data_IF_722928556996
#
_entry.id   IF_722928556996
#
_cell.length_a   1.000
_cell.length_b   1.000
_cell.length_c   1.000
_cell.angle_alpha   90.00
_cell.angle_beta   90.00
_cell.angle_gamma   90.00
#
_symmetry.space_group_name_H-M   'P 1'
#
loop_
_entity.id
_entity.type
_entity.pdbx_description
1 polymer ?
#
# COMPACT_ATOMS: atom_id res chain seq x y z
N UNK A 1 24.91 15.96 13.40
CA UNK A 1 25.05 15.93 11.87
C UNK A 1 23.21 16.20 11.33
N UNK A 2 23.26 17.39 10.56
CA UNK A 2 21.91 17.62 10.13
C UNK A 2 21.79 17.27 8.87
N UNK A 3 21.83 15.68 8.93
CA UNK A 3 21.79 15.01 7.26
C UNK A 3 20.12 15.38 6.91
N UNK A 4 19.85 15.37 6.12
CA UNK A 4 18.04 15.46 5.27
C UNK A 4 17.99 14.45 4.34
N UNK A 5 17.68 13.67 4.86
CA UNK A 5 16.99 12.41 4.61
C UNK A 5 16.13 12.24 3.95
N UNK A 6 16.01 11.15 2.71
CA UNK A 6 14.47 10.92 1.63
C UNK A 6 13.56 9.87 2.20
N UNK A 7 12.34 10.45 1.83
CA UNK A 7 11.42 9.22 2.24
C UNK A 7 10.69 9.51 1.11
N UNK A 8 10.11 8.02 1.23
CA UNK A 8 8.68 8.06 0.08
C UNK A 8 7.48 7.77 1.30
N UNK A 9 6.43 8.57 0.80
CA UNK A 9 5.31 8.14 1.73
C UNK A 9 4.06 7.68 0.45
N UNK A 10 3.46 6.38 0.67
CA UNK A 10 2.62 5.69 0.39
C UNK A 10 0.88 5.46 0.48
N UNK A 11 0.63 6.12 1.15
CA UNK A 11 -0.80 6.78 1.80
C UNK A 11 -1.98 6.40 0.76
N UNK A 12 -3.06 5.55 1.64
CA UNK A 12 -4.32 4.75 0.93
C UNK A 12 -5.55 5.22 1.24
N UNK A 13 -6.09 6.25 0.15
CA UNK A 13 -7.06 6.95 1.02
C UNK A 13 -8.43 6.62 0.43
N UNK A 14 -9.56 5.93 0.81
CA UNK A 14 -10.81 5.47 1.25
C UNK A 14 -11.76 6.36 -0.37
N UNK A 15 -11.38 6.49 -1.58
CA UNK A 15 -12.58 7.22 -1.87
C UNK A 15 -11.78 7.10 -3.52
N UNK A 16 -12.55 6.98 -4.51
CA UNK A 16 -12.31 7.10 -6.12
C UNK A 16 -13.00 8.46 -6.80
N UNK A 17 -13.55 8.98 -6.03
CA UNK A 17 -13.79 10.51 -6.58
C UNK A 17 -12.74 11.32 -7.23
N UNK A 18 -12.95 12.02 -8.16
CA UNK A 18 -12.05 12.53 -8.95
C UNK A 18 -11.90 14.28 -8.16
N UNK A 19 -13.07 14.85 -7.53
CA UNK A 19 -12.99 16.04 -6.97
C UNK A 19 -12.45 15.75 -5.42
N UNK A 20 -12.65 15.10 -5.02
CA UNK A 20 -11.72 14.56 -3.45
C UNK A 20 -10.37 14.35 -3.80
N UNK A 21 -9.98 13.60 -5.10
CA UNK A 21 -8.46 12.90 -5.33
C UNK A 21 -7.84 14.34 -5.81
N UNK A 22 -8.29 14.87 -6.49
CA UNK A 22 -7.81 16.51 -7.24
C UNK A 22 -7.25 17.45 -5.87
N UNK A 23 -8.60 17.31 -4.96
CA UNK A 23 -8.25 18.19 -3.98
C UNK A 23 -6.88 17.55 -2.67
N UNK A 24 -6.77 16.33 -2.84
CA UNK A 24 -5.91 15.85 -1.95
C UNK A 24 -4.73 16.03 -2.47
N UNK A 25 -4.46 15.78 -4.10
CA UNK A 25 -3.42 15.77 -5.14
C UNK A 25 -2.70 17.32 -4.27
N UNK A 26 -3.79 18.53 -4.76
CA UNK A 26 -3.22 19.32 -4.81
C UNK A 26 -2.37 20.16 -3.16
N UNK A 27 -3.17 19.57 -2.41
CA UNK A 27 -2.71 19.75 -0.87
C UNK A 27 -1.38 19.36 -0.98
N UNK A 28 -1.08 17.84 -1.69
CA UNK A 28 0.19 17.69 -1.17
C UNK A 28 1.21 18.01 -2.55
N UNK A 29 0.76 18.94 -3.24
CA UNK A 29 1.82 19.67 -4.42
C UNK A 29 1.85 20.72 -3.54
N UNK A 30 1.00 21.06 -2.63
CA UNK A 30 1.16 22.52 -2.01
C UNK A 30 2.77 23.04 -0.96
N UNK A 31 3.06 21.95 -1.26
CA UNK A 31 4.74 21.47 -0.56
C UNK A 31 6.01 21.47 -1.76
N UNK A 32 6.61 22.79 -1.68
CA UNK A 32 7.50 22.57 -3.12
C UNK A 32 8.42 21.28 -2.94
N UNK A 33 8.73 21.25 -2.17
CA UNK A 33 9.97 19.97 -1.60
C UNK A 33 9.69 18.81 -2.11
N UNK A 34 7.94 18.55 -2.38
CA UNK A 34 7.35 16.84 -2.42
C UNK A 34 7.32 16.97 -3.69
N UNK A 35 7.53 15.99 -4.30
CA UNK A 35 7.32 15.33 -5.36
C UNK A 35 6.38 14.52 -5.90
N UNK A 36 4.81 14.55 -6.26
CA UNK A 36 3.55 13.49 -5.84
C UNK A 36 3.97 13.05 -7.60
N UNK A 37 4.33 11.58 -7.65
CA UNK A 37 4.76 10.54 -8.59
C UNK A 37 3.62 10.21 -8.72
N UNK A 38 2.55 9.44 -8.05
CA UNK A 38 1.80 8.85 -8.75
C UNK A 38 0.12 8.75 -8.05
N UNK A 39 -1.02 8.80 -8.66
CA UNK A 39 -1.98 8.84 -8.08
C UNK A 39 -3.11 7.34 -8.94
N UNK A 40 -2.62 6.07 -8.19
CA UNK A 40 -3.41 5.27 -8.53
C UNK A 40 -4.38 4.93 -7.94
N UNK A 41 -5.88 5.21 -9.02
CA UNK A 41 -7.38 4.84 -8.12
C UNK A 41 -7.54 3.30 -8.67
N UNK A 42 -8.06 2.73 -7.85
CA UNK A 42 -9.35 1.63 -7.91
C UNK A 42 -10.49 1.93 -7.98
N UNK A 43 -11.09 1.74 -9.03
CA UNK A 43 -12.32 2.58 -8.97
C UNK A 43 -13.62 1.27 -8.35
N UNK A 44 -13.57 -0.09 -8.24
CA UNK A 44 -14.27 -1.19 -7.84
C UNK A 44 -13.75 -1.13 -6.20
N UNK A 45 -12.80 -1.05 -5.82
CA UNK A 45 -11.65 -1.07 -4.57
C UNK A 45 -12.28 0.85 -3.56
N UNK A 46 -13.08 1.55 -4.74
CA UNK A 46 -13.37 2.71 -4.31
C UNK A 46 -11.88 3.17 -2.98
N UNK A 47 -11.18 3.06 -3.84
CA UNK A 47 -9.61 3.21 -3.01
C UNK A 47 -8.99 3.49 -3.58
N UNK A 48 -7.73 5.08 -3.38
CA UNK A 48 -6.11 5.69 -4.44
C UNK A 48 -5.61 5.53 -3.39
N UNK A 49 -4.52 5.08 -3.95
CA UNK A 49 -3.20 5.24 -3.52
C UNK A 49 -2.01 6.54 -4.12
N UNK A 50 -1.66 7.34 -3.22
CA UNK A 50 -1.10 8.01 -3.22
C UNK A 50 0.34 7.52 -3.28
N UNK A 51 1.63 8.00 -3.92
CA UNK A 51 2.88 8.12 -3.67
C UNK A 51 3.46 9.51 -3.99
N UNK A 52 4.66 9.77 -3.02
CA UNK A 52 4.92 11.17 -3.17
C UNK A 52 6.55 10.66 -2.31
N UNK A 53 7.54 11.67 -2.96
CA UNK A 53 8.56 11.92 -2.35
C UNK A 53 9.44 12.86 -2.05
N UNK A 54 10.14 12.78 -0.71
CA UNK A 54 10.70 14.07 -0.85
C UNK A 54 11.86 14.05 0.51
N UNK A 55 12.57 15.62 0.75
CA UNK A 55 13.01 15.45 2.26
C UNK A 55 12.22 14.76 3.33
N UNK A 56 12.63 14.20 4.39
CA UNK A 56 11.67 14.17 5.40
C UNK A 56 10.51 14.94 5.76
N UNK A 57 10.95 15.67 6.13
CA UNK A 57 10.20 17.02 7.18
C UNK A 57 9.29 17.80 6.22
N UNK A 58 9.44 17.77 4.87
CA UNK A 58 8.42 18.18 3.65
C UNK A 58 7.06 17.46 3.22
N UNK A 59 7.72 16.16 3.25
CA UNK A 59 7.15 14.65 3.01
C UNK A 59 5.84 14.56 4.65
N UNK A 60 6.36 15.11 5.60
CA UNK A 60 5.29 14.90 6.85
C UNK A 60 4.63 16.13 6.51
N UNK A 61 5.01 17.07 6.23
CA UNK A 61 3.80 18.16 6.23
C UNK A 61 3.43 17.56 4.92
N UNK A 62 2.96 17.24 3.64
CA UNK A 62 2.57 17.01 2.98
C UNK A 62 1.45 15.99 3.13
N UNK A 63 2.02 15.59 3.98
CA UNK A 63 1.00 14.19 4.50
C UNK A 63 0.24 14.32 5.88
N UNK A 64 0.53 15.66 6.68
CA UNK A 64 -0.37 16.35 7.06
C UNK A 64 -1.81 16.78 6.45
N UNK A 65 -0.98 17.88 5.76
CA UNK A 65 -2.13 18.46 4.67
C UNK A 65 -3.25 17.39 3.70
N UNK A 66 -2.53 16.22 3.54
CA UNK A 66 -3.38 15.02 2.54
C UNK A 66 -4.27 14.58 3.92
N UNK A 67 -3.95 14.34 5.16
CA UNK A 67 -4.72 13.62 5.76
C UNK A 67 -5.67 14.52 6.59
N UNK A 68 -5.41 15.87 6.64
CA UNK A 68 -6.82 16.96 6.92
C UNK A 68 -7.52 17.12 5.73
N UNK A 69 -7.14 17.35 4.48
CA UNK A 69 -7.99 17.33 3.30
C UNK A 69 -8.97 15.97 3.45
N UNK A 70 -8.20 14.61 3.31
CA UNK A 70 -9.21 13.68 2.99
C UNK A 70 -10.38 12.88 4.07
N UNK A 71 -9.70 13.82 5.68
CA UNK A 71 -10.91 13.47 6.83
C UNK A 71 -11.96 14.63 6.48
N UNK A 72 -11.61 15.56 5.78
CA UNK A 72 -12.72 16.60 5.58
C UNK A 72 -13.87 16.25 4.14
N UNK A 73 -13.35 15.16 3.38
CA UNK A 73 -14.32 15.28 2.49
C UNK A 73 -14.70 13.36 2.55
N UNK A 74 -13.74 12.50 3.13
CA UNK A 74 -14.43 11.37 3.17
C UNK A 74 -15.12 11.24 4.47
N UNK A 75 -16.23 10.34 4.32
CA UNK A 75 -17.07 9.87 5.17
C UNK A 75 -17.31 8.46 5.46
N UNK A 76 -16.65 7.77 6.18
CA UNK A 76 -17.04 6.13 6.05
C UNK A 76 -18.35 5.28 6.87
N UNK A 77 -18.79 6.29 6.78
CA UNK A 77 -20.22 6.00 7.22
C UNK A 77 -20.71 5.65 5.96
N UNK A 78 -20.32 6.17 4.96
CA UNK A 78 -21.14 6.42 3.47
C UNK A 78 -19.95 5.50 2.15
N UNK A 79 -18.98 4.89 2.84
CA UNK A 79 -18.13 4.49 1.82
C UNK A 79 -18.49 2.68 2.00
N UNK A 80 -18.17 2.12 0.35
CA UNK A 80 -18.31 1.16 0.13
C UNK A 80 -17.34 0.55 -0.75
N UNK A 81 -16.71 -0.25 -0.86
CA UNK A 81 -15.64 -0.96 -2.22
C UNK A 81 -15.27 -2.25 -2.02
N UNK A 82 -15.09 -2.94 -2.77
CA UNK A 82 -14.53 -4.36 -2.92
C UNK A 82 -13.02 -4.53 -1.54
N UNK A 83 -11.94 -3.40 -1.69
CA UNK A 83 -11.05 -3.64 -0.78
C UNK A 83 -11.22 -3.64 0.24
N UNK A 84 -10.47 -4.35 1.34
CA UNK A 84 -10.40 -4.24 2.71
C UNK A 84 -10.01 -2.88 2.76
N UNK A 85 -10.46 -1.97 4.06
CA UNK A 85 -9.91 -0.91 4.67
C UNK A 85 -10.59 -0.50 6.41
N UNK A 86 -10.41 0.53 6.86
CA UNK A 86 -10.82 0.57 8.14
C UNK A 86 -10.81 2.02 8.71
N UNK A 87 -10.45 3.12 7.33
CA UNK A 87 -10.72 4.54 7.22
C UNK A 87 -10.28 5.46 6.30
N UNK A 88 -10.66 6.60 6.43
CA UNK A 88 -10.85 7.43 5.14
C UNK A 88 -9.67 7.86 4.72
N UNK A 89 -8.20 7.66 5.99
CA UNK A 89 -6.80 7.40 5.53
C UNK A 89 -6.70 5.49 5.71
N UNK A 90 -6.30 5.18 5.08
CA UNK A 90 -6.40 3.50 5.71
C UNK A 90 -5.28 2.84 6.38
N UNK A 91 -3.96 3.40 5.41
CA UNK A 91 -2.73 2.86 5.42
C UNK A 91 -1.71 3.94 5.00
N UNK A 92 -0.83 4.75 6.02
CA UNK A 92 -0.10 5.32 6.20
C UNK A 92 1.56 5.37 6.18
N UNK A 93 2.18 4.86 5.29
CA UNK A 93 3.12 4.26 5.51
C UNK A 93 4.67 5.33 5.06
N UNK A 94 5.58 4.74 5.88
CA UNK A 94 6.46 5.61 5.35
C UNK A 94 7.57 4.61 5.00
N UNK A 95 8.69 5.28 3.89
CA UNK A 95 9.80 4.43 3.49
C UNK A 95 11.00 5.60 3.83
N UNK A 96 11.82 4.82 3.95
CA UNK A 96 13.35 5.65 3.95
C UNK A 96 13.66 5.01 3.12
N UNK A 97 14.18 6.10 1.93
CA UNK A 97 14.98 6.12 0.76
C UNK A 97 16.67 6.31 0.67
N UNK A 98 16.95 6.79 2.08
CA UNK A 98 18.84 6.45 2.09
C UNK A 98 19.17 5.85 2.55
N UNK A 99 20.29 6.23 2.93
CA UNK A 99 21.40 4.71 3.34
C UNK A 99 21.16 4.44 5.04
N UNK A 100 21.35 3.38 5.25
CA UNK A 100 20.96 2.77 6.44
C UNK A 100 21.24 3.67 8.06
N UNK A 101 22.20 4.63 7.82
CA UNK A 101 22.84 5.63 8.23
C UNK A 101 21.51 5.92 9.32
N UNK A 102 20.75 6.74 8.52
CA UNK A 102 19.42 7.53 8.95
C UNK A 102 18.04 6.76 9.40
N UNK A 103 18.28 5.11 9.54
CA UNK A 103 16.92 4.58 9.90
C UNK A 103 16.83 4.76 11.55
N UNK A 104 17.85 5.03 12.57
CA UNK A 104 17.23 5.03 13.76
C UNK A 104 16.05 7.02 13.80
N UNK A 105 16.74 8.06 13.09
CA UNK A 105 16.00 8.87 12.67
C UNK A 105 15.05 9.26 11.85
N UNK A 106 15.20 8.45 11.18
CA UNK A 106 13.55 8.33 10.27
C UNK A 106 12.90 7.65 11.30
N UNK A 107 12.72 6.22 12.21
CA UNK A 107 12.03 5.73 12.85
C UNK A 107 11.66 6.77 14.28
N UNK A 108 12.44 7.48 14.36
CA UNK A 108 11.89 8.21 15.79
C UNK A 108 11.28 9.48 14.70
N UNK A 109 11.57 10.27 13.79
CA UNK A 109 10.74 11.02 12.89
C UNK A 109 8.97 10.96 13.10
N UNK A 110 9.22 9.46 12.53
CA UNK A 110 7.79 8.98 11.89
C UNK A 110 6.76 8.51 13.42
N UNK A 111 7.86 8.25 14.40
CA UNK A 111 6.79 8.07 15.95
C UNK A 111 6.28 9.37 16.18
N UNK A 112 7.33 10.49 16.61
CA UNK A 112 7.05 11.86 16.27
C UNK A 112 5.69 12.09 15.47
N UNK A 113 5.45 12.06 14.05
CA UNK A 113 4.60 12.03 13.50
C UNK A 113 3.06 11.22 14.11
N UNK A 114 3.69 10.10 13.85
CA UNK A 114 2.36 9.41 14.58
C UNK A 114 1.92 10.47 15.81
N UNK A 115 2.69 10.41 17.26
CA UNK A 115 2.06 11.38 17.87
C UNK A 115 1.48 12.86 17.36
N UNK A 116 2.10 13.43 16.98
CA UNK A 116 1.53 14.32 16.60
C UNK A 116 -0.32 14.54 15.60
N UNK A 117 -0.20 13.62 14.73
CA UNK A 117 -0.76 13.22 14.37
C UNK A 117 -2.45 12.86 15.30
N UNK A 118 -2.17 12.11 16.37
CA UNK A 118 -3.00 11.29 17.27
C UNK A 118 -3.73 12.61 18.33
N UNK A 119 -2.32 13.87 18.13
CA UNK A 119 -3.19 15.12 18.93
C UNK A 119 -4.01 15.91 18.54
N UNK A 120 -3.99 15.86 17.26
CA UNK A 120 -5.13 16.31 15.97
C UNK A 120 -6.44 15.47 15.86
N UNK A 121 -6.78 14.33 16.74
CA UNK A 121 -7.81 13.41 17.17
C UNK A 121 -7.80 12.58 15.66
N UNK A 122 -6.72 12.38 15.34
CA UNK A 122 -6.55 11.07 14.05
C UNK A 122 -6.82 9.59 15.11
N UNK A 123 -7.70 8.46 15.08
CA UNK A 123 -7.31 6.98 15.38
C UNK A 123 -6.13 6.96 15.14
N UNK A 124 -5.16 6.15 15.42
CA UNK A 124 -4.30 5.57 14.73
C UNK A 124 -3.64 4.15 15.53
N UNK A 125 -3.59 3.22 14.32
CA UNK A 125 -2.76 2.02 14.88
C UNK A 125 -1.17 2.03 14.27
N UNK A 126 -0.47 2.30 15.66
CA UNK A 126 1.03 2.06 14.83
C UNK A 126 1.62 0.75 14.24
N UNK A 127 2.48 0.69 12.67
CA UNK A 127 2.21 -0.45 12.71
C UNK A 127 3.28 -1.12 12.12
N UNK A 128 3.54 -2.08 11.51
CA UNK A 128 5.27 -2.60 10.96
C UNK A 128 6.27 -2.44 12.13
N UNK A 129 7.58 -1.43 11.76
CA UNK A 129 8.22 -1.03 12.38
C UNK A 129 8.33 0.17 13.30
N UNK A 130 6.82 0.49 13.27
CA UNK A 130 6.49 1.41 14.31
C UNK A 130 5.38 1.04 15.58
N UNK A 131 5.31 -0.48 15.05
CA UNK A 131 4.18 -1.41 15.76
C UNK A 131 4.46 -1.06 17.54
N UNK A 132 3.44 -1.14 18.17
CA UNK A 132 3.58 -0.97 19.95
C UNK A 132 3.10 -2.46 20.34
N UNK A 133 2.97 -3.06 19.62
CA UNK A 133 1.78 -4.32 20.10
C UNK A 133 2.33 -5.43 18.72
N UNK A 134 3.38 -6.79 19.25
CA UNK A 134 3.23 -7.20 18.33
C UNK A 134 2.68 -7.74 17.40
N UNK A 135 1.32 -8.01 17.17
CA UNK A 135 0.35 -8.99 16.55
C UNK A 135 0.12 -7.26 15.44
N UNK A 136 0.77 -5.79 15.71
CA UNK A 136 0.44 -4.74 14.70
C UNK A 136 1.46 -4.65 13.71
N UNK A 137 2.43 -5.22 14.06
CA UNK A 137 3.94 -5.89 12.64
C UNK A 137 3.13 -6.29 11.78
N UNK A 138 1.74 -6.92 11.66
CA UNK A 138 1.51 -7.40 10.64
C UNK A 138 -0.24 -6.81 10.12
N UNK A 139 -0.30 -5.85 9.55
CA UNK A 139 -0.96 -5.18 8.19
C UNK A 139 -2.55 -5.41 8.43
N UNK A 140 -2.34 -6.68 7.80
CA UNK A 140 -3.73 -8.09 7.89
C UNK A 140 -4.21 -7.99 9.27
N UNK A 141 -3.88 -8.26 10.32
CA UNK A 141 -4.14 -8.44 11.62
C UNK A 141 -4.70 -7.02 12.08
N UNK A 142 -3.65 -5.81 11.53
CA UNK A 142 -4.31 -4.41 12.37
C UNK A 142 -5.82 -4.01 11.21
N UNK A 143 -5.82 -4.83 10.51
CA UNK A 143 -7.22 -4.44 9.42
C UNK A 143 -8.25 -5.04 9.47
N UNK A 144 -7.84 -6.05 10.37
CA UNK A 144 -9.05 -7.69 10.71
C UNK A 144 -10.03 -6.81 11.32
N UNK A 145 -11.23 -7.34 10.08
CA UNK A 145 -12.65 -6.76 10.63
C UNK A 145 -13.10 -5.32 10.10
N UNK A 146 -11.86 -4.71 9.58
CA UNK A 146 -12.39 -3.48 8.84
C UNK A 146 -13.13 -2.87 9.69
N UNK A 147 -13.44 -1.58 8.44
CA UNK A 147 -13.99 -0.32 9.61
C UNK A 147 -15.27 -0.75 10.49
N UNK A 148 -15.89 -1.79 9.96
CA UNK A 148 -17.33 -2.62 10.32
C UNK A 148 -16.73 -3.15 11.57
N UNK A 149 -15.79 -3.33 12.23
CA UNK A 149 -15.72 -4.20 13.56
C UNK A 149 -15.01 -2.64 14.79
N UNK A 150 -14.27 -1.77 14.13
CA UNK A 150 -13.86 -0.64 14.95
C UNK A 150 -15.09 -0.08 16.03
N UNK A 151 -16.34 -0.64 15.96
CA UNK A 151 -16.86 0.04 17.38
C UNK A 151 -16.55 -0.89 18.02
N UNK A 152 -16.87 -1.98 17.84
CA UNK A 152 -16.29 -3.10 19.15
C UNK A 152 -15.06 -3.53 19.24
N UNK A 153 -14.42 -2.76 18.92
CA UNK A 153 -12.76 -2.95 18.68
C UNK A 153 -12.38 -2.10 20.19
N UNK A 154 -12.86 -0.54 19.50
CA UNK A 154 -13.32 0.28 20.57
C UNK A 154 -13.89 0.06 22.06
N UNK A 155 -14.76 -0.56 22.15
CA UNK A 155 -15.32 -1.29 23.25
C UNK A 155 -14.93 -2.20 23.95
N UNK A 156 -13.90 -3.33 23.25
CA UNK A 156 -13.36 -4.45 23.75
C UNK A 156 -11.88 -4.24 23.88
N UNK A 157 -11.33 -3.05 24.02
CA UNK A 157 -10.13 -2.34 24.62
C UNK A 157 -9.00 -2.51 23.63
N UNK A 158 -8.98 -2.86 22.31
CA UNK A 158 -8.59 -2.99 21.18
C UNK A 158 -8.22 -1.58 20.47
N UNK A 159 -8.09 -0.19 21.42
CA UNK A 159 -7.71 0.76 20.95
C UNK A 159 -6.81 0.88 20.17
N UNK A 160 -6.96 2.38 19.29
CA UNK A 160 -5.91 2.71 19.03
C UNK A 160 -4.59 3.35 19.62
N UNK A 161 -3.49 3.06 19.28
CA UNK A 161 -2.12 3.16 20.06
C UNK A 161 -1.73 5.04 20.54
N UNK A 162 -2.31 5.53 19.40
CA UNK A 162 -2.19 7.37 19.97
C UNK A 162 -3.88 7.75 19.31
N UNK A 163 -4.54 8.95 19.48
CA UNK A 163 -5.57 9.44 19.35
C UNK A 163 -7.16 9.03 19.83
N UNK A 164 -7.81 9.61 19.73
CA UNK A 164 -9.26 8.95 20.94
C UNK A 164 -9.15 7.32 20.43
N UNK A 165 -9.70 7.41 22.21
CA UNK A 165 -10.64 5.57 22.21
C UNK A 165 -12.00 5.70 22.60
N UNK A 166 -12.18 6.60 22.34
CA UNK A 166 -14.02 6.90 22.09
C UNK A 166 -15.00 6.42 20.38
N UNK A 167 -15.12 5.75 20.14
CA UNK A 167 -16.02 6.24 19.06
C UNK A 167 -16.85 6.73 19.29
N UNK A 168 -16.76 7.83 18.61
CA UNK A 168 -17.95 8.91 18.66
C UNK A 168 -18.28 9.38 16.71
N UNK A 169 -18.66 10.12 16.94
CA UNK A 169 -19.17 10.76 15.65
C UNK A 169 -18.08 10.67 14.85
N UNK A 170 -16.89 11.73 14.90
CA UNK A 170 -15.74 11.84 14.78
C UNK A 170 -14.83 10.59 14.06
N UNK A 171 -15.02 9.76 15.15
CA UNK A 171 -14.27 8.41 14.89
C UNK A 171 -15.39 7.74 13.72
N UNK A 172 -16.21 7.64 14.51
CA UNK A 172 -16.89 7.06 12.71
C UNK A 172 -17.29 7.56 11.38
N UNK A 173 -16.97 8.95 11.38
CA UNK A 173 -16.74 9.79 10.28
C UNK A 173 -15.36 9.15 9.57
N UNK A 174 -13.91 9.42 10.54
CA UNK A 174 -12.96 9.21 9.94
C UNK A 174 -12.54 7.89 9.26
N UNK A 175 -13.24 6.81 10.34
CA UNK A 175 -12.17 5.44 11.00
C UNK A 175 -11.01 5.48 11.86
N UNK A 176 -10.28 4.60 11.36
CA UNK A 176 -8.97 4.43 12.20
C UNK A 176 -8.10 4.57 10.99
N UNK A 177 -6.89 4.91 11.11
CA UNK A 177 -5.50 4.73 9.70
C UNK A 177 -4.35 3.97 10.74
N UNK A 178 -3.74 3.00 9.89
CA UNK A 178 -2.65 1.99 9.67
C UNK A 178 -1.55 2.89 9.73
N UNK A 179 -0.48 3.26 10.55
CA UNK A 179 0.45 4.49 10.23
C UNK A 179 1.83 3.85 10.93
N UNK A 180 2.81 3.89 10.34
CA UNK A 180 4.06 3.59 10.21
C UNK A 180 5.22 3.13 9.88
N UNK A 181 6.53 3.23 9.96
CA UNK A 181 7.68 2.76 9.49
C UNK A 181 7.44 1.59 8.67
N UNK A 182 7.86 1.03 7.23
CA UNK A 182 8.20 -0.08 6.85
C UNK A 182 9.20 0.12 6.08
N UNK A 183 9.57 -1.13 5.91
CA UNK A 183 10.80 -1.52 4.64
C UNK A 183 10.00 -1.33 3.29
N UNK A 184 11.20 -0.91 2.50
CA UNK A 184 10.43 -0.76 0.78
C UNK A 184 9.90 -2.00 0.33
N UNK A 185 8.73 -1.85 -0.17
CA UNK A 185 7.81 -2.84 -0.63
C UNK A 185 7.70 -3.11 -2.06
N UNK A 186 7.74 -3.68 -2.96
CA UNK A 186 6.95 -3.60 -4.40
C UNK A 186 5.56 -4.51 -4.50
N UNK A 187 4.82 -3.71 -4.68
CA UNK A 187 3.27 -4.03 -5.07
C UNK A 187 3.81 -4.73 -6.94
N UNK A 188 3.74 -6.02 -7.01
CA UNK A 188 3.65 -6.52 -8.27
C UNK A 188 2.50 -7.17 -8.61
N UNK A 189 1.76 -7.29 -9.54
CA UNK A 189 0.30 -7.67 -10.17
C UNK A 189 0.68 -8.46 -11.27
N UNK A 190 0.47 -9.93 -11.31
CA UNK A 190 0.13 -11.27 -12.90
C UNK A 190 -1.15 -11.41 -13.08
N UNK A 191 -1.33 -11.14 -14.75
CA UNK A 191 -2.07 -11.04 -15.22
C UNK A 191 -2.32 -12.97 -15.66
N UNK A 192 -3.27 -13.20 -15.36
CA UNK A 192 -3.62 -14.21 -16.27
C UNK A 192 -5.09 -14.50 -17.47
N UNK A 193 -4.33 -15.51 -18.08
CA UNK A 193 -5.08 -15.59 -19.19
C UNK A 193 -5.66 -16.93 -20.07
N UNK A 194 -6.43 -17.22 -20.93
CA UNK A 194 -6.23 -18.49 -21.51
C UNK A 194 -7.51 -19.26 -21.22
N UNK A 195 -8.34 -19.22 -20.52
CA UNK A 195 -9.22 -19.57 -19.76
C UNK A 195 -10.52 -18.96 -19.71
N UNK A 196 -11.49 -19.41 -18.45
CA UNK A 196 -12.72 -19.00 -18.08
C UNK A 196 -12.44 -18.16 -16.65
N UNK A 197 -12.95 -16.96 -16.63
CA UNK A 197 -12.90 -16.37 -15.28
C UNK A 197 -13.33 -17.30 -13.71
N UNK A 198 -13.68 -18.23 -13.94
CA UNK A 198 -13.59 -18.88 -12.63
C UNK A 198 -12.51 -19.97 -12.63
N UNK A 199 -12.28 -20.42 -14.03
CA UNK A 199 -11.07 -21.28 -13.76
C UNK A 199 -9.58 -20.42 -13.41
N UNK A 200 -9.55 -19.34 -13.97
CA UNK A 200 -8.69 -18.18 -13.44
C UNK A 200 -8.03 -18.11 -12.41
N UNK A 201 -9.27 -17.54 -11.93
CA UNK A 201 -9.41 -17.32 -10.53
C UNK A 201 -8.93 -18.98 -9.72
N UNK A 202 -9.51 -19.64 -9.76
CA UNK A 202 -9.38 -20.77 -9.02
C UNK A 202 -7.36 -20.79 -9.11
N UNK A 203 -7.38 -20.71 -10.18
CA UNK A 203 -5.54 -21.12 -10.97
C UNK A 203 -4.70 -20.09 -10.06
N UNK A 204 -5.40 -18.83 -10.44
CA UNK A 204 -4.25 -17.71 -9.16
C UNK A 204 -4.55 -17.66 -7.83
N UNK A 205 -5.78 -18.70 -7.33
CA UNK A 205 -5.39 -18.98 -5.81
C UNK A 205 -4.31 -19.65 -5.62
N UNK A 206 -4.38 -20.63 -6.42
CA UNK A 206 -3.26 -21.75 -6.47
C UNK A 206 -2.06 -21.52 -6.31
N UNK A 207 -1.88 -20.68 -7.56
CA UNK A 207 -0.35 -19.78 -8.00
C UNK A 207 0.20 -19.46 -6.38
N UNK A 208 -1.05 -18.27 -5.84
CA UNK A 208 -0.45 -17.14 -5.17
C UNK A 208 -0.41 -18.25 -3.31
N UNK A 209 -0.69 -19.28 -3.53
CA UNK A 209 -0.75 -20.32 -2.25
C UNK A 209 0.90 -20.22 -2.49
N UNK A 210 1.29 -21.37 -3.62
CA UNK A 210 2.49 -21.97 -3.94
C UNK A 210 3.75 -20.87 -3.70
N UNK A 211 3.29 -19.44 -4.12
CA UNK A 211 4.68 -18.97 -4.12
C UNK A 211 4.40 -18.06 -2.45
N UNK A 212 3.75 -17.96 -2.30
CA UNK A 212 3.61 -17.28 -0.91
C UNK A 212 4.59 -17.40 0.31
N UNK A 213 4.95 -16.58 1.18
CA UNK A 213 6.42 -17.40 2.34
C UNK A 213 5.90 -17.97 2.90
N UNK A 214 4.70 -17.39 3.54
CA UNK A 214 3.82 -18.38 4.71
C UNK A 214 3.31 -19.56 4.53
N UNK A 215 3.19 -20.19 3.23
CA UNK A 215 3.25 -21.47 3.20
C UNK A 215 3.86 -22.43 2.41
N UNK A 216 5.61 -21.74 2.77
CA UNK A 216 6.80 -22.14 2.17
C UNK A 216 6.91 -22.12 0.87
N UNK A 217 6.52 -21.00 0.39
CA UNK A 217 6.75 -20.24 -0.95
C UNK A 217 8.27 -18.95 -1.04
N UNK A 218 8.39 -17.97 -2.02
CA UNK A 218 9.76 -17.43 -1.65
C UNK A 218 9.37 -16.70 -0.56
N UNK A 219 10.91 -16.34 -0.34
CA UNK A 219 10.89 -15.23 0.80
C UNK A 219 10.60 -13.99 0.79
N UNK A 220 9.37 -13.82 1.67
CA UNK A 220 9.09 -11.71 1.66
C UNK A 220 7.86 -11.59 0.97
N UNK A 221 7.47 -12.84 -0.25
CA UNK A 221 6.24 -12.89 -0.75
C UNK A 221 5.09 -12.98 -0.04
N UNK A 222 4.25 -11.70 0.11
CA UNK A 222 2.65 -12.04 0.23
C UNK A 222 1.79 -11.97 -0.90
N UNK A 223 0.94 -12.91 -1.10
CA UNK A 223 0.43 -13.06 -2.28
C UNK A 223 -1.08 -13.40 -2.12
N UNK A 224 -2.01 -12.86 -3.03
CA UNK A 224 -3.34 -13.65 -3.26
C UNK A 224 -3.83 -13.76 -4.67
N UNK A 225 -4.79 -14.63 -5.06
CA UNK A 225 -5.38 -14.67 -6.13
C UNK A 225 -6.70 -14.33 -6.16
N UNK A 226 -7.00 -12.85 -7.03
CA UNK A 226 -8.36 -12.27 -7.00
C UNK A 226 -8.72 -11.57 -8.59
N UNK A 227 -10.08 -11.71 -8.35
CA UNK A 227 -10.38 -11.09 -10.27
C UNK A 227 -10.85 -9.29 -9.63
N UNK A 228 -10.29 -8.50 -10.94
CA UNK A 228 -10.76 -7.21 -10.74
C UNK A 228 -12.05 -6.66 -11.39
N UNK A 229 -13.12 -6.32 -11.62
CA UNK A 229 -14.12 -6.25 -12.48
C UNK A 229 -14.17 -5.03 -13.29
N UNK A 230 -13.29 -4.02 -12.82
CA UNK A 230 -13.24 -2.82 -13.58
C UNK A 230 -12.76 -3.05 -14.88
N UNK A 231 -11.31 -3.93 -14.61
CA UNK A 231 -10.29 -4.26 -15.80
C UNK A 231 -10.74 -5.85 -16.48
N UNK A 232 -11.68 -6.47 -15.79
CA UNK A 232 -11.99 -7.90 -16.27
C UNK A 232 -10.90 -8.73 -16.37
N UNK A 233 -10.12 -8.36 -15.38
CA UNK A 233 -8.82 -9.54 -15.08
C UNK A 233 -8.82 -10.40 -13.99
N UNK A 234 -8.09 -11.50 -14.01
CA UNK A 234 -7.67 -12.06 -12.76
C UNK A 234 -6.32 -11.87 -13.24
N UNK A 235 -5.73 -11.77 -11.49
CA UNK A 235 -4.29 -11.56 -11.18
C UNK A 235 -3.92 -12.26 -9.90
N UNK A 236 -2.43 -12.79 -10.10
CA UNK A 236 -1.86 -13.27 -9.22
C UNK A 236 -1.38 -11.58 -8.37
N UNK A 237 -2.15 -11.30 -7.47
CA UNK A 237 -1.58 -10.05 -6.92
C UNK A 237 -0.34 -10.47 -5.46
N UNK A 238 0.81 -10.06 -6.04
CA UNK A 238 2.20 -9.87 -5.04
C UNK A 238 2.66 -8.75 -4.35
N UNK A 239 2.54 -8.98 -3.12
CA UNK A 239 3.15 -7.68 -2.23
C UNK A 239 4.96 -8.22 -1.97
N UNK A 240 5.98 -8.04 -2.47
CA UNK A 240 7.20 -8.30 -2.40
C UNK A 240 7.72 -7.64 -0.72
N UNK A 241 7.79 -8.00 0.06
CA UNK A 241 8.32 -7.01 1.14
C UNK A 241 9.95 -7.50 1.90
N UNK A 242 10.20 -8.14 0.61
CA UNK A 242 11.85 -8.15 0.80
C UNK A 242 12.36 -8.22 -0.68
N UNK A 243 12.10 -6.99 -1.18
CA UNK A 243 12.41 -7.33 -2.84
C UNK A 243 13.76 -7.31 -3.19
N UNK A 244 15.29 -7.32 -2.41
CA UNK A 244 16.49 -7.80 -2.25
C UNK A 244 16.20 -8.89 -2.57
N UNK A 245 15.58 -9.83 -1.07
CA UNK A 245 16.04 -11.36 -1.81
C UNK A 245 15.26 -12.05 -2.77
N UNK A 246 13.74 -11.75 -2.83
CA UNK A 246 13.25 -12.42 -3.82
C UNK A 246 12.43 -10.78 -4.94
N UNK A 247 13.17 -11.22 -6.01
CA UNK A 247 12.84 -9.62 -7.02
C UNK A 247 11.62 -9.78 -7.67
N UNK A 248 11.08 -8.91 -8.75
CA UNK A 248 9.77 -9.41 -9.07
C UNK A 248 10.04 -10.26 -10.62
N UNK A 249 11.26 -10.13 -11.06
CA UNK A 249 11.97 -11.47 -12.31
C UNK A 249 11.74 -12.81 -12.01
N UNK A 250 11.93 -13.17 -10.64
CA UNK A 250 11.46 -14.49 -9.78
C UNK A 250 10.51 -14.67 -9.39
N UNK A 251 9.45 -13.68 -9.44
CA UNK A 251 8.65 -13.79 -8.86
C UNK A 251 7.48 -13.80 -10.27
N UNK A 252 7.76 -13.04 -11.49
CA UNK A 252 7.07 -13.35 -12.72
C UNK A 252 7.12 -14.65 -13.40
N UNK A 253 8.64 -14.97 -13.43
CA UNK A 253 9.53 -16.24 -13.82
C UNK A 253 7.99 -17.34 -13.22
N UNK A 254 8.41 -17.73 -12.08
CA UNK A 254 7.57 -18.67 -11.50
C UNK A 254 5.86 -18.82 -11.31
N UNK A 255 5.04 -17.11 -11.55
CA UNK A 255 4.18 -17.72 -11.87
C UNK A 255 3.45 -18.06 -13.31
N UNK A 256 4.67 -17.23 -14.76
CA UNK A 256 4.63 -17.80 -15.89
C UNK A 256 4.44 -19.76 -16.00
N UNK A 257 5.67 -20.10 -15.37
CA UNK A 257 5.18 -21.63 -14.83
C UNK A 257 4.39 -22.38 -14.64
N UNK A 258 4.28 -21.65 -13.42
CA UNK A 258 2.68 -22.52 -12.61
C UNK A 258 1.64 -22.29 -13.20
N UNK A 259 1.51 -21.18 -14.24
CA UNK A 259 0.27 -20.88 -15.44
C UNK A 259 0.02 -21.77 -16.15
N UNK A 260 1.32 -22.03 -16.93
CA UNK A 260 1.58 -22.66 -17.76
C UNK A 260 1.51 -24.26 -17.70
N UNK A 261 1.69 -24.84 -16.69
CA UNK A 261 1.38 -26.40 -16.14
C UNK A 261 0.28 -26.24 -15.80
N UNK A 262 -0.54 -25.36 -15.50
CA UNK A 262 -1.85 -25.47 -15.33
C UNK A 262 -2.78 -25.26 -16.46
N UNK A 263 -2.17 -24.96 -17.90
CA UNK A 263 -2.67 -24.78 -19.07
C UNK A 263 -3.47 -23.28 -19.27
N UNK A 264 -3.14 -22.50 -18.65
CA UNK A 264 -3.39 -21.14 -18.88
C UNK A 264 -2.03 -19.73 -19.00
N UNK A 265 -2.00 -19.24 -19.26
CA UNK A 265 -0.87 -18.08 -20.04
C UNK A 265 -0.97 -16.83 -18.48
N UNK A 266 0.60 -16.07 -18.33
CA UNK A 266 0.40 -15.40 -17.60
C UNK A 266 1.06 -14.42 -18.69
N UNK A 267 0.83 -13.05 -19.52
CA UNK A 267 0.83 -12.80 -20.51
C UNK A 267 1.73 -11.00 -19.94
N UNK A 268 1.66 -10.56 -18.86
CA UNK A 268 1.79 -9.37 -18.72
C UNK A 268 1.55 -8.89 -17.00
N UNK A 269 2.14 -7.87 -16.68
CA UNK A 269 1.85 -7.82 -15.43
C UNK A 269 1.55 -6.17 -15.13
N UNK A 270 1.29 -5.47 -13.53
CA UNK A 270 0.87 -4.22 -13.43
C UNK A 270 1.98 -3.84 -12.21
N UNK A 271 2.26 -2.61 -12.17
CA UNK A 271 3.16 -2.07 -10.86
C UNK A 271 2.64 -1.41 -10.53
N UNK A 272 2.05 -1.23 -9.12
CA UNK A 272 1.76 -0.40 -8.57
C UNK A 272 2.55 0.55 -7.13
N UNK A 273 2.80 2.30 -7.38
CA UNK A 273 3.74 2.49 -6.63
C UNK A 273 5.03 2.48 -7.61
N UNK A 274 5.98 2.63 -6.69
CA UNK A 274 7.47 2.88 -7.18
C UNK A 274 8.26 1.15 -7.07
N UNK A 275 9.26 1.12 -8.00
CA UNK A 275 9.36 0.40 -7.97
C UNK A 275 11.75 0.45 -7.91
N UNK A 276 12.17 -0.13 -6.91
CA UNK A 276 14.01 0.16 -7.17
C UNK A 276 14.80 -0.07 -8.42
N UNK A 277 15.28 0.43 -9.18
CA UNK A 277 15.69 0.19 -10.52
C UNK A 277 16.66 -1.87 -10.37
N UNK A 278 17.40 -2.04 -9.25
CA UNK A 278 17.50 -2.78 -9.44
C UNK A 278 16.95 -4.10 -9.55
N UNK A 279 15.47 -4.11 -9.34
CA UNK A 279 14.83 -4.76 -10.13
C UNK A 279 14.94 -5.56 -11.22
N UNK A 280 15.40 -4.68 -12.06
CA UNK A 280 15.90 -4.97 -13.53
C UNK A 280 17.06 -5.49 -13.76
N UNK A 281 17.97 -5.37 -13.13
CA UNK A 281 19.30 -6.42 -13.14
C UNK A 281 19.65 -7.47 -14.19
N UNK A 282 18.10 -8.26 -13.80
CA UNK A 282 17.96 -9.76 -14.55
C UNK A 282 17.35 -9.65 -15.52
N UNK A 283 16.42 -8.76 -15.63
CA UNK A 283 14.73 -8.45 -16.36
C UNK A 283 15.03 -7.19 -17.12
N UNK A 284 13.82 -6.72 -17.99
CA UNK A 284 13.47 -5.65 -18.12
C UNK A 284 11.95 -5.03 -18.43
N UNK A 285 11.57 -4.41 -18.16
CA UNK A 285 10.08 -3.82 -18.15
C UNK A 285 9.21 -4.32 -18.95
N UNK A 286 9.23 -4.69 -20.25
CA UNK A 286 9.14 -5.28 -21.26
C UNK A 286 9.20 -7.27 -20.86
N UNK A 287 9.96 -7.65 -20.22
CA UNK A 287 10.67 -9.44 -20.11
C UNK A 287 9.06 -9.78 -19.13
N UNK A 288 8.90 -8.47 -18.41
CA UNK A 288 7.63 -9.21 -17.31
C UNK A 288 5.96 -8.46 -17.65
N UNK A 289 6.34 -7.91 -19.05
CA UNK A 289 4.99 -7.73 -19.57
C UNK A 289 4.16 -6.65 -19.18
N UNK A 290 5.15 -5.45 -18.65
CA UNK A 290 4.86 -4.40 -17.95
C UNK A 290 4.24 -3.28 -18.89
N UNK A 291 3.70 -2.45 -19.14
CA UNK A 291 3.35 -1.59 -20.43
C UNK A 291 2.33 -2.04 -21.02
N UNK A 292 2.13 -3.44 -21.30
CA UNK A 292 1.06 -4.28 -22.11
C UNK A 292 -0.19 -3.68 -21.32
N UNK A 293 -0.57 -4.11 -20.10
CA UNK A 293 -1.61 -3.79 -19.21
C UNK A 293 -1.94 -2.69 -19.05
N UNK A 294 -1.26 -1.90 -18.81
CA UNK A 294 -0.92 -0.23 -18.53
C UNK A 294 -0.01 -0.09 -18.47
N UNK A 295 0.25 1.75 -19.45
CA UNK A 295 1.04 2.33 -19.59
C UNK A 295 2.35 2.48 -18.28
N UNK A 296 3.01 1.46 -18.69
CA UNK A 296 4.52 1.84 -17.43
C UNK A 296 4.94 3.39 -18.10
N UNK A 297 4.79 3.75 -16.29
CA UNK A 297 5.61 4.99 -16.25
C UNK A 297 6.95 5.00 -15.62
N UNK A 298 7.90 5.94 -16.83
CA UNK A 298 9.39 5.61 -16.41
C UNK A 298 9.54 6.03 -15.05
N UNK A 299 8.76 7.14 -14.29
CA UNK A 299 9.50 7.70 -12.64
C UNK A 299 8.89 6.82 -11.83
N UNK A 300 8.64 5.72 -12.25
CA UNK A 300 7.85 4.25 -11.37
C UNK A 300 9.20 4.03 -11.04
N UNK A 301 10.57 3.86 -11.52
CA UNK A 301 11.74 3.23 -11.44
C UNK A 301 12.62 4.41 -10.32
N UNK A 302 12.73 4.08 -9.13
CA UNK A 302 13.61 4.86 -8.26
C UNK A 302 15.12 4.59 -8.19
N UNK A 303 15.74 5.12 -7.98
CA UNK A 303 17.26 5.35 -7.98
C UNK A 303 17.46 4.28 -6.04
N UNK A 304 17.54 3.34 -6.01
CA UNK A 304 17.51 2.67 -5.05
C UNK A 304 18.73 1.40 -4.39
#
# INVERSE_FOLDING_TARGET
MNGTYRIECIPNVSTADPDTLNKISAAIRSIPEVDLRFVDTGLSANRTVFTYIGPAHAVFEATEKMIDTALAYIDMRKHSGVHPRMGAVDVCPFVLLDEEEFQAAFLKAVDQFIEHMGTKGLPIYAYERSARKPLRRNLALVRKGEYEQLPSRFTQGDFPDVGPKIWDDAAAKSGATAMGARPLMVAFNVNLSGGRKSELLVAAKQIARTIRERDGGLPGVKSIGWYIPDLDVVQVSCNLTKPLETGVCEVFQIVQQQALALGYLAPDSELIGCIPERQFNFCTPSTLGLGRFKPMIPDRIIPY
#
